data_IF_184602155419
#
_entry.id   IF_184602155419
#
_cell.length_a   1.000
_cell.length_b   1.000
_cell.length_c   1.000
_cell.angle_alpha   90.00
_cell.angle_beta   90.00
_cell.angle_gamma   90.00
#
_symmetry.space_group_name_H-M   'P 1'
#
loop_
_entity.id
_entity.type
_entity.pdbx_description
1 polymer ?
#
# COMPACT_ATOMS: atom_id res chain seq x y z
N UNK A 1 23.92 19.02 -4.79
CA UNK A 1 22.84 19.34 -3.40
C UNK A 1 24.03 19.45 -2.51
N UNK A 2 23.44 20.52 -1.08
CA UNK A 2 24.35 19.90 0.08
C UNK A 2 24.07 18.33 0.88
N UNK A 3 24.85 17.86 0.98
CA UNK A 3 24.78 16.42 1.64
C UNK A 3 23.73 16.36 2.91
N UNK A 4 24.66 17.34 4.20
CA UNK A 4 23.67 17.32 4.75
C UNK A 4 22.10 17.19 4.83
N UNK A 5 21.45 18.26 3.75
CA UNK A 5 20.04 18.48 3.43
C UNK A 5 19.63 17.15 2.78
N UNK A 6 20.34 16.52 1.89
CA UNK A 6 20.31 15.65 1.67
C UNK A 6 19.60 14.17 2.63
N UNK A 7 20.40 14.28 3.83
CA UNK A 7 20.71 13.28 4.66
C UNK A 7 19.47 13.65 5.71
N UNK A 8 19.06 14.95 6.08
CA UNK A 8 17.86 15.42 6.75
C UNK A 8 16.48 14.64 6.01
N UNK A 9 16.60 14.99 4.41
CA UNK A 9 15.28 14.62 3.90
C UNK A 9 15.16 12.96 3.56
N UNK A 10 16.21 12.58 3.60
CA UNK A 10 15.88 11.20 3.65
C UNK A 10 15.84 10.59 4.77
N UNK A 11 16.26 10.74 6.23
CA UNK A 11 16.10 10.60 7.21
C UNK A 11 14.25 11.11 7.61
N UNK A 12 14.27 12.22 7.55
CA UNK A 12 12.70 12.73 7.76
C UNK A 12 11.68 11.33 6.74
N UNK A 13 12.28 11.50 5.50
CA UNK A 13 11.15 10.09 4.88
C UNK A 13 11.10 8.85 5.18
N UNK A 14 12.09 8.32 5.92
CA UNK A 14 12.26 7.14 6.60
C UNK A 14 11.68 7.20 8.22
N UNK A 15 12.01 8.06 8.91
CA UNK A 15 11.02 8.18 10.26
C UNK A 15 9.47 8.36 9.87
N UNK A 16 8.92 8.93 9.09
CA UNK A 16 7.89 9.29 8.45
C UNK A 16 7.23 7.91 8.47
N UNK A 17 7.50 7.00 7.12
CA UNK A 17 7.81 5.49 6.63
C UNK A 17 7.73 4.79 8.09
N UNK A 18 8.60 4.90 9.04
CA UNK A 18 8.26 3.63 9.98
C UNK A 18 7.63 4.17 10.91
N UNK A 19 7.14 5.30 12.03
CA UNK A 19 6.17 5.65 12.72
C UNK A 19 4.87 5.93 12.08
N UNK A 20 4.83 6.46 11.14
CA UNK A 20 3.30 6.83 10.08
C UNK A 20 2.74 4.95 9.90
N UNK A 21 3.33 4.32 9.49
CA UNK A 21 3.22 2.68 9.17
C UNK A 21 2.93 1.91 10.90
N UNK A 22 3.16 2.35 11.75
CA UNK A 22 2.70 2.26 12.91
C UNK A 22 1.87 2.78 13.74
N UNK A 23 1.45 3.42 13.26
CA UNK A 23 0.52 4.28 13.39
C UNK A 23 -0.93 4.25 12.84
N UNK A 24 -0.66 3.98 11.53
CA UNK A 24 -1.90 3.65 11.24
C UNK A 24 -2.24 1.82 11.17
N UNK A 25 -1.38 1.01 11.53
CA UNK A 25 -1.22 -0.54 11.99
C UNK A 25 -2.07 -0.40 13.51
N UNK A 26 -1.76 0.47 14.52
CA UNK A 26 -2.67 0.50 15.45
C UNK A 26 -4.08 1.08 15.33
N UNK A 27 -4.22 1.98 14.39
CA UNK A 27 -5.71 2.78 13.99
C UNK A 27 -6.71 1.39 13.47
N UNK A 28 -5.75 0.84 12.24
CA UNK A 28 -6.82 -0.63 12.00
C UNK A 28 -6.80 -1.85 12.61
N UNK A 29 -6.42 -2.06 13.64
CA UNK A 29 -6.55 -2.83 14.99
C UNK A 29 -7.78 -2.13 15.82
N UNK A 30 -8.08 -1.09 15.95
CA UNK A 30 -9.21 -0.72 16.23
C UNK A 30 -10.64 -0.48 16.19
N UNK A 31 -10.57 -1.00 14.11
CA UNK A 31 -11.80 -1.42 13.62
C UNK A 31 -11.66 -2.69 13.91
N UNK A 32 -13.24 -2.60 14.17
CA UNK A 32 -13.77 -4.47 13.99
C UNK A 32 -13.59 -5.31 13.11
N UNK A 33 -13.68 -5.26 11.65
CA UNK A 33 -13.67 -5.55 10.78
C UNK A 33 -12.42 -6.03 10.58
N UNK A 34 -11.34 -5.13 10.86
CA UNK A 34 -9.87 -4.96 10.32
C UNK A 34 -8.75 -5.27 11.35
N UNK A 35 -9.34 -5.50 12.47
CA UNK A 35 -8.27 -6.37 13.61
C UNK A 35 -7.95 -7.46 13.51
N UNK A 36 -8.16 -8.69 12.71
CA UNK A 36 -7.77 -9.42 12.30
C UNK A 36 -6.81 -9.57 11.19
N UNK A 37 -6.41 -8.55 10.50
CA UNK A 37 -5.82 -8.37 9.42
C UNK A 37 -4.18 -8.00 9.49
N UNK A 38 -3.11 -8.85 9.57
CA UNK A 38 -2.05 -8.32 9.51
C UNK A 38 -1.55 -7.03 8.87
N UNK A 39 -0.63 -6.13 9.18
CA UNK A 39 -0.10 -5.19 8.16
C UNK A 39 0.25 -5.36 6.98
N UNK A 40 0.67 -6.87 6.52
CA UNK A 40 1.08 -6.99 5.65
C UNK A 40 -0.19 -7.39 4.41
N UNK A 41 -0.87 -8.08 5.14
CA UNK A 41 -2.27 -8.43 4.57
C UNK A 41 -3.33 -7.65 4.17
N UNK A 42 -3.62 -6.04 4.99
CA UNK A 42 -4.00 -5.26 4.83
C UNK A 42 -2.78 -4.35 3.06
N UNK A 43 -1.58 -4.39 3.51
CA UNK A 43 -0.82 -3.58 2.32
C UNK A 43 -1.40 -4.35 1.20
N UNK A 44 -1.19 -5.87 1.03
CA UNK A 44 -1.26 -6.64 0.00
C UNK A 44 -2.71 -6.49 -0.51
N UNK A 45 -3.38 -6.48 0.24
CA UNK A 45 -5.16 -6.29 -0.73
C UNK A 45 -5.18 -5.41 -1.54
N UNK A 46 -4.55 -3.69 -0.42
CA UNK A 46 -4.22 -2.58 -1.18
C UNK A 46 -3.33 -2.29 -2.38
N UNK A 47 -2.69 -3.62 -2.97
CA UNK A 47 -1.84 -3.22 -4.09
C UNK A 47 -2.29 -4.38 -5.04
N UNK A 48 -3.67 -5.21 -4.42
CA UNK A 48 -3.96 -6.08 -5.65
C UNK A 48 -5.17 -5.74 -5.93
N UNK A 49 -5.72 -4.44 -5.26
CA UNK A 49 -6.67 -3.42 -5.88
C UNK A 49 -6.32 -2.48 -6.51
N UNK A 50 -4.98 -2.07 -6.25
CA UNK A 50 -4.31 -0.72 -7.17
C UNK A 50 -3.74 -1.61 -8.85
N UNK A 51 -3.20 -2.55 -8.41
CA UNK A 51 -3.04 -3.09 -9.94
C UNK A 51 -3.79 -4.45 -10.15
N UNK A 52 -4.71 -4.29 -10.57
CA UNK A 52 -5.70 -5.47 -10.94
C UNK A 52 -4.85 -6.16 -12.19
N UNK A 53 -5.93 -7.78 -11.85
CA UNK A 53 -5.25 -8.54 -12.99
C UNK A 53 -3.41 -8.87 -12.96
N UNK A 54 -3.12 -8.61 -11.47
CA UNK A 54 -1.66 -9.15 -11.57
C UNK A 54 -1.35 -10.46 -10.76
N UNK A 55 -0.29 -11.02 -10.78
CA UNK A 55 0.36 -12.85 -10.73
C UNK A 55 0.69 -12.37 -9.43
N UNK A 56 0.86 -13.85 -8.98
CA UNK A 56 1.70 -13.84 -7.73
C UNK A 56 3.22 -13.40 -8.10
N UNK A 57 3.69 -13.44 -9.67
CA UNK A 57 4.87 -13.08 -9.25
C UNK A 57 5.29 -11.60 -9.50
N UNK A 58 4.00 -10.71 -10.12
CA UNK A 58 4.12 -9.43 -10.04
C UNK A 58 3.94 -8.68 -8.75
N UNK A 59 3.52 -9.61 -7.99
CA UNK A 59 2.67 -9.28 -6.35
C UNK A 59 4.01 -9.12 -5.88
N UNK A 60 4.51 -9.99 -5.61
CA UNK A 60 5.83 -10.38 -4.94
C UNK A 60 7.32 -8.79 -5.29
N UNK A 61 7.13 -8.83 -6.65
CA UNK A 61 7.83 -7.55 -7.33
C UNK A 61 7.79 -6.30 -6.79
N UNK A 62 6.40 -5.82 -6.80
CA UNK A 62 5.75 -4.84 -6.54
C UNK A 62 6.26 -4.49 -4.94
N UNK A 63 5.40 -5.75 -4.37
CA UNK A 63 5.68 -5.76 -2.37
C UNK A 63 7.28 -5.45 -2.59
N UNK A 64 8.21 -6.27 -3.27
CA UNK A 64 9.90 -6.29 -3.06
C UNK A 64 10.15 -7.46 -1.98
N UNK A 65 9.59 -8.39 -1.34
CA UNK A 65 9.04 -9.56 -1.10
C UNK A 65 9.38 -11.06 -1.67
N UNK A 66 9.88 -12.09 -1.04
CA UNK A 66 9.87 -13.74 -2.01
C UNK A 66 8.52 -13.87 -2.11
N UNK A 67 8.16 -15.01 -3.43
CA UNK A 67 6.83 -15.12 -3.45
C UNK A 67 6.47 -16.27 -2.62
N UNK A 68 6.93 -17.12 -1.78
CA UNK A 68 6.78 -17.85 -1.00
C UNK A 68 5.53 -17.01 0.49
N UNK A 69 6.04 -15.77 0.70
CA UNK A 69 5.54 -14.92 1.80
C UNK A 69 4.51 -14.20 1.22
N UNK A 70 3.65 -14.30 -0.01
CA UNK A 70 3.12 -13.75 -0.55
C UNK A 70 1.80 -14.81 -0.99
N UNK A 71 2.29 -15.96 -1.26
CA UNK A 71 1.39 -17.09 -1.53
C UNK A 71 0.80 -17.33 -0.02
N UNK A 72 1.17 -17.25 1.04
CA UNK A 72 0.59 -18.06 2.05
C UNK A 72 -0.48 -16.86 2.46
N UNK A 73 -0.23 -15.54 2.76
CA UNK A 73 -0.68 -14.79 2.74
C UNK A 73 -2.32 -14.20 2.04
N UNK A 74 -2.01 -14.64 0.25
CA UNK A 74 -3.08 -14.76 -0.59
C UNK A 74 -3.83 -15.72 -0.76
N UNK A 75 -3.64 -16.83 -0.10
CA UNK A 75 -4.42 -17.58 0.52
C UNK A 75 -5.16 -17.69 1.30
N UNK A 76 -4.86 -17.14 2.78
CA UNK A 76 -5.75 -16.85 3.72
C UNK A 76 -6.95 -15.80 3.60
N UNK A 77 -6.54 -14.74 2.50
CA UNK A 77 -7.53 -13.90 2.25
C UNK A 77 -7.85 -14.53 1.07
N UNK A 78 -7.92 -15.33 -0.01
CA UNK A 78 -8.89 -16.24 -0.56
C UNK A 78 -10.10 -17.05 0.33
N UNK A 79 -9.37 -17.70 1.74
CA UNK A 79 -10.36 -18.61 2.50
C UNK A 79 -11.42 -17.32 3.01
N UNK A 80 -10.69 -16.42 3.28
CA UNK A 80 -11.64 -15.19 4.24
C UNK A 80 -12.47 -14.80 3.00
N UNK A 81 -12.50 -14.72 1.50
CA UNK A 81 -13.46 -14.30 0.96
C UNK A 81 -13.29 -12.92 0.23
N UNK A 82 -12.13 -12.34 0.36
CA UNK A 82 -11.63 -10.92 0.18
C UNK A 82 -10.79 -10.74 -1.18
N UNK A 83 -10.33 -12.38 -1.30
CA UNK A 83 -9.67 -12.20 -2.60
C UNK A 83 -10.27 -13.48 -3.64
N UNK A 84 -9.79 -13.97 -4.80
CA UNK A 84 -10.04 -14.56 -5.34
C UNK A 84 -9.21 -15.29 -6.46
N UNK A 85 -9.16 -16.13 -6.84
CA UNK A 85 -8.16 -16.96 -8.19
C UNK A 85 -9.16 -16.15 -9.64
N UNK A 86 -8.61 -15.74 -10.19
CA UNK A 86 -8.96 -15.48 -11.77
C UNK A 86 -7.88 -16.30 -12.94
N UNK A 87 -8.98 -16.94 -14.10
CA UNK A 87 -8.51 -17.13 -14.67
C UNK A 87 -8.00 -16.30 -15.76
N UNK A 88 -6.43 -16.18 -16.43
CA UNK A 88 -5.62 -15.56 -16.95
C UNK A 88 -5.86 -15.59 -18.46
N UNK A 89 -5.98 -14.27 -19.28
CA UNK A 89 -6.37 -14.81 -21.09
C UNK A 89 -5.65 -16.20 -21.85
N UNK A 90 -4.64 -16.58 -21.01
CA UNK A 90 -4.10 -17.94 -21.15
C UNK A 90 -4.40 -19.14 -20.11
N UNK A 91 -4.77 -19.78 -20.31
CA UNK A 91 -5.69 -21.32 -19.44
C UNK A 91 -3.89 -21.51 -19.15
N UNK A 92 -2.57 -21.24 -18.49
CA UNK A 92 -1.87 -21.37 -17.76
C UNK A 92 -1.54 -20.23 -16.58
N UNK A 93 -2.08 -19.31 -16.97
CA UNK A 93 -1.90 -17.94 -15.73
C UNK A 93 -3.13 -17.65 -15.17
N UNK A 94 -2.75 -17.87 -13.70
CA UNK A 94 -4.30 -17.71 -12.77
C UNK A 94 -3.61 -15.85 -12.49
N UNK A 95 -4.24 -15.18 -12.32
CA UNK A 95 -4.29 -14.03 -11.35
C UNK A 95 -4.87 -13.69 -10.16
N UNK A 96 -4.65 -12.84 -9.02
CA UNK A 96 -5.66 -12.53 -7.93
C UNK A 96 -6.29 -11.46 -7.70
N UNK A 97 -7.69 -11.04 -7.92
CA UNK A 97 -8.62 -10.28 -7.70
C UNK A 97 -9.23 -10.11 -6.36
N UNK A 98 -9.55 -9.09 -6.35
CA UNK A 98 -9.92 -8.36 -5.08
C UNK A 98 -12.16 -8.82 -5.25
N UNK A 99 -12.93 -9.44 -4.35
CA UNK A 99 -13.95 -9.10 -4.35
C UNK A 99 -14.70 -8.34 -4.24
N UNK A 100 -16.05 -8.25 -4.16
CA UNK A 100 -16.61 -7.06 -3.27
C UNK A 100 -16.30 -7.10 -1.90
N UNK A 101 -16.19 -7.98 -1.75
CA UNK A 101 -15.92 -7.74 0.08
C UNK A 101 -14.82 -7.40 0.35
N UNK A 102 -14.14 -8.00 -0.73
CA UNK A 102 -12.23 -7.09 -0.62
C UNK A 102 -12.87 -6.06 -0.67
N UNK A 103 -13.23 -5.20 -1.41
CA UNK A 103 -13.54 -4.08 -1.78
C UNK A 103 -13.69 -2.93 -0.75
N UNK A 104 -14.62 -3.79 -0.51
CA UNK A 104 -15.59 -2.71 1.00
C UNK A 104 -13.96 -2.83 2.49
N UNK A 105 -13.27 -3.93 2.45
CA UNK A 105 -12.62 -3.68 3.47
C UNK A 105 -11.41 -2.97 2.60
N UNK A 106 -11.04 -2.71 1.60
CA UNK A 106 -9.84 -1.66 0.68
C UNK A 106 -10.09 -0.31 1.31
N UNK A 107 -11.60 -0.10 1.43
CA UNK A 107 -12.25 1.34 1.46
C UNK A 107 -12.08 1.67 2.54
N UNK A 108 -12.67 0.38 3.64
CA UNK A 108 -12.42 0.56 4.75
C UNK A 108 -11.17 1.16 5.35
N UNK A 109 -10.10 0.57 5.10
CA UNK A 109 -8.57 1.08 5.09
C UNK A 109 -8.12 2.11 4.59
N UNK A 110 -8.71 2.51 3.51
CA UNK A 110 -8.19 3.94 3.17
C UNK A 110 -8.82 5.14 4.12
N UNK A 111 -10.01 5.15 4.11
CA UNK A 111 -11.03 5.73 5.00
C UNK A 111 -10.80 5.64 6.29
N UNK A 112 -9.95 5.20 6.95
CA UNK A 112 -8.91 4.80 8.30
C UNK A 112 -7.79 5.83 8.12
N UNK A 113 -6.60 5.51 6.75
CA UNK A 113 -5.40 6.36 6.61
C UNK A 113 -6.05 7.55 6.09
N UNK A 114 -6.75 8.30 5.20
CA UNK A 114 -7.02 9.22 5.12
C UNK A 114 -7.45 10.21 6.38
N UNK A 115 -8.23 9.69 7.44
CA UNK A 115 -8.72 10.13 8.41
C UNK A 115 -7.48 10.68 9.66
N UNK A 116 -6.44 9.24 9.49
CA UNK A 116 -5.54 9.61 10.46
C UNK A 116 -4.33 10.25 9.70
N UNK A 117 -4.34 10.46 8.74
CA UNK A 117 -3.47 11.23 8.26
C UNK A 117 -3.82 12.91 7.78
N UNK A 118 -5.02 13.41 7.89
CA UNK A 118 -5.67 14.32 8.03
C UNK A 118 -5.13 15.11 9.26
N UNK A 119 -5.61 14.20 10.58
CA UNK A 119 -5.34 14.25 11.97
C UNK A 119 -3.75 14.92 12.07
N UNK A 120 -3.08 14.15 11.34
CA UNK A 120 -1.69 14.22 11.33
C UNK A 120 -1.18 15.94 11.01
N UNK A 121 -1.83 15.92 9.34
CA UNK A 121 -1.54 17.43 9.27
C UNK A 121 -2.28 18.61 9.23
N UNK A 122 -2.99 18.31 10.30
CA UNK A 122 -4.20 19.46 10.85
C UNK A 122 -3.22 20.42 11.77
N UNK A 123 -3.35 21.69 11.22
CA UNK A 123 -2.32 22.66 11.96
C UNK A 123 -1.37 22.48 11.84
N UNK A 124 -0.53 21.38 10.79
CA UNK A 124 0.92 21.34 10.47
C UNK A 124 1.31 22.20 9.05
N UNK A 125 0.22 22.25 8.23
CA UNK A 125 0.37 22.63 6.99
C UNK A 125 -1.01 23.46 6.60
N UNK A 126 -0.96 24.44 5.67
CA UNK A 126 -1.96 24.94 5.19
C UNK A 126 -2.42 24.53 3.78
N UNK A 127 -3.51 24.38 2.98
CA UNK A 127 -3.46 23.94 1.59
C UNK A 127 -2.89 24.18 0.56
N UNK A 128 -1.89 24.98 0.54
CA UNK A 128 -1.28 25.70 -0.42
C UNK A 128 0.01 24.61 -0.27
N UNK A 129 0.74 25.04 1.26
CA UNK A 129 1.65 24.25 1.66
C UNK A 129 1.61 22.39 1.04
N UNK A 130 0.56 22.18 1.36
CA UNK A 130 0.38 20.36 1.20
C UNK A 130 0.37 20.73 -0.19
N UNK A 131 -0.37 21.39 -1.05
CA UNK A 131 -0.67 20.91 -2.42
C UNK A 131 0.73 21.03 -3.29
N UNK A 132 1.99 22.23 -2.67
CA UNK A 132 3.05 22.21 -3.22
C UNK A 132 3.89 21.01 -2.27
N UNK A 133 4.03 20.34 -1.14
CA UNK A 133 4.32 18.90 -0.87
C UNK A 133 4.05 17.79 -1.68
N UNK A 134 2.80 17.75 -2.05
CA UNK A 134 2.29 16.80 -2.81
C UNK A 134 2.98 16.94 -4.21
N UNK A 135 3.27 17.93 -5.06
CA UNK A 135 3.89 18.27 -6.51
C UNK A 135 5.34 18.01 -5.80
N UNK A 136 5.82 18.00 -4.85
CA UNK A 136 7.43 17.47 -4.59
C UNK A 136 7.46 15.83 -4.59
N UNK A 137 6.60 15.67 -3.45
CA UNK A 137 6.65 13.76 -3.64
C UNK A 137 6.31 13.08 -4.57
N UNK A 138 4.88 13.72 -5.81
CA UNK A 138 4.77 12.77 -6.70
C UNK A 138 5.44 13.19 -7.84
N UNK A 139 6.80 14.13 -7.93
CA UNK A 139 7.48 14.29 -9.18
C UNK A 139 8.60 13.19 -8.46
N UNK A 140 9.38 12.76 -7.14
CA UNK A 140 9.99 11.70 -6.82
C UNK A 140 9.39 10.08 -7.45
N UNK A 141 7.80 10.41 -6.56
CA UNK A 141 7.04 8.94 -6.95
C UNK A 141 7.51 8.27 -8.37
N UNK A 142 7.16 9.64 -9.28
CA UNK A 142 7.10 9.30 -10.70
C UNK A 142 8.94 8.13 -11.03
N UNK A 143 10.05 8.63 -10.20
CA UNK A 143 10.78 8.34 -10.57
C UNK A 143 11.17 6.92 -10.60
N UNK A 144 10.37 6.41 -8.93
CA UNK A 144 10.40 4.89 -8.50
C UNK A 144 9.46 3.91 -9.98
N UNK A 145 8.82 4.27 -10.27
CA UNK A 145 7.70 3.78 -10.68
C UNK A 145 8.41 3.82 -12.51
N UNK A 146 9.12 4.56 -13.26
CA UNK A 146 10.13 4.64 -14.09
C UNK A 146 11.21 3.42 -14.36
N UNK A 147 12.02 3.81 -13.34
CA UNK A 147 13.01 2.46 -13.03
C UNK A 147 13.02 1.37 -12.62
N UNK A 148 11.52 1.16 -12.69
CA UNK A 148 10.75 -0.38 -12.48
C UNK A 148 10.32 -1.10 -13.67
N UNK A 149 9.95 0.42 -15.04
CA UNK A 149 9.56 -0.10 -15.96
C UNK A 149 10.74 -0.16 -17.58
N UNK A 150 11.95 0.34 -16.64
CA UNK A 150 13.10 0.27 -17.71
C UNK A 150 14.15 -1.36 -17.14
N UNK A 151 13.63 -1.44 -16.57
CA UNK A 151 14.06 -3.44 -16.16
C UNK A 151 13.38 -4.47 -16.23
#
# INVERSE_FOLDING_TARGET
>A
MREELIRQVYESIYDIYLHGSEQVAHSLKEDEELKHFSREQTQLIKVIDSYPETTMKEIAEILGVHKTGVSNKVKKLVEGGYLEYRKGPNHKSKYVAVTEKGHEVVERIEAINVTRWRTLFAGEFTEEELEDLYGKLFRISKRFKKEEDEK
#
